data_IF_021675864849
#
_entry.id   IF_021675864849
#
_cell.length_a   1.000
_cell.length_b   1.000
_cell.length_c   1.000
_cell.angle_alpha   90.00
_cell.angle_beta   90.00
_cell.angle_gamma   90.00
#
_symmetry.space_group_name_H-M   'P 1'
#
loop_
_entity.id
_entity.type
_entity.pdbx_description
1 polymer ?
#
# COMPACT_ATOMS: atom_id res chain seq x y z
N UNK A 1 -1.76 1.32 -22.39
CA UNK A 1 -2.10 0.56 -21.16
C UNK A 1 -2.44 1.49 -20.04
N UNK A 2 -1.15 1.52 -19.72
CA UNK A 2 -0.71 2.39 -18.49
C UNK A 2 -1.07 3.73 -18.66
N UNK A 3 -0.88 4.62 -19.44
CA UNK A 3 -0.95 6.34 -19.80
C UNK A 3 -2.89 6.36 -19.57
N UNK A 4 -3.88 5.78 -20.88
CA UNK A 4 -5.03 5.73 -20.60
C UNK A 4 -5.28 5.01 -19.12
N UNK A 5 -4.93 4.27 -18.80
CA UNK A 5 -5.35 3.99 -16.68
C UNK A 5 -5.05 5.33 -15.89
N UNK A 6 -3.65 5.75 -16.04
CA UNK A 6 -3.46 7.30 -15.02
C UNK A 6 -4.80 8.40 -15.70
N UNK A 7 -4.48 8.69 -17.18
CA UNK A 7 -5.81 9.56 -17.91
C UNK A 7 -7.17 9.14 -17.41
N UNK A 8 -7.08 8.07 -16.91
CA UNK A 8 -8.85 7.84 -16.29
C UNK A 8 -8.84 8.48 -14.68
N UNK A 9 -7.72 7.27 -14.15
CA UNK A 9 -8.00 8.10 -12.72
C UNK A 9 -7.50 9.92 -12.71
N UNK A 10 -6.68 10.50 -13.16
CA UNK A 10 -6.78 11.86 -13.38
C UNK A 10 -8.03 12.48 -13.90
N UNK A 11 -8.58 12.05 -14.53
CA UNK A 11 -9.89 12.77 -14.74
C UNK A 11 -11.04 12.48 -13.50
N UNK A 12 -10.92 11.15 -13.21
CA UNK A 12 -12.21 10.78 -12.13
C UNK A 12 -11.23 11.72 -10.52
N UNK A 13 -10.45 12.36 -10.33
CA UNK A 13 -9.58 12.86 -9.42
C UNK A 13 -9.69 14.82 -9.46
N UNK A 14 -9.25 14.87 -10.76
CA UNK A 14 -8.57 16.22 -10.49
C UNK A 14 -9.49 16.87 -12.21
N UNK A 15 -10.25 16.25 -12.38
CA UNK A 15 -11.11 16.51 -13.99
C UNK A 15 -10.27 15.80 -15.10
N UNK A 16 -10.66 17.06 -16.19
CA UNK A 16 -10.16 17.16 -17.94
C UNK A 16 -9.55 18.55 -17.63
N UNK A 17 -8.10 18.08 -17.19
CA UNK A 17 -7.57 19.78 -17.61
C UNK A 17 -6.17 19.67 -18.13
N UNK A 18 -5.37 20.74 -18.39
CA UNK A 18 -4.45 20.69 -19.29
C UNK A 18 -3.34 20.60 -18.46
N UNK A 19 -3.20 20.62 -17.18
CA UNK A 19 -2.01 19.96 -16.44
C UNK A 19 -1.90 18.77 -16.08
N UNK A 20 -2.41 17.59 -17.06
CA UNK A 20 -2.50 15.87 -16.80
C UNK A 20 -0.69 16.08 -17.33
N UNK A 21 -0.06 16.17 -18.53
CA UNK A 21 0.82 15.77 -18.73
C UNK A 21 2.19 16.23 -17.90
N UNK A 22 1.59 17.15 -17.28
CA UNK A 22 2.25 17.93 -16.39
C UNK A 22 2.63 17.30 -14.85
N UNK A 23 1.71 17.46 -14.73
CA UNK A 23 1.70 16.02 -13.46
C UNK A 23 1.96 14.77 -13.44
N UNK A 24 1.48 14.03 -15.10
CA UNK A 24 2.31 12.70 -14.84
C UNK A 24 3.49 13.15 -15.45
N UNK A 25 4.22 13.67 -16.04
CA UNK A 25 5.31 14.00 -15.62
C UNK A 25 6.54 14.12 -14.01
N UNK A 26 5.40 14.96 -13.25
CA UNK A 26 5.81 15.01 -11.89
C UNK A 26 6.20 13.73 -11.35
N UNK A 27 4.64 12.58 -11.36
CA UNK A 27 4.83 11.22 -10.57
C UNK A 27 6.29 10.75 -11.22
N UNK A 28 6.02 10.49 -12.70
CA UNK A 28 6.89 9.75 -13.20
C UNK A 28 8.72 10.15 -12.75
N UNK A 29 9.08 11.50 -12.95
CA UNK A 29 10.18 12.02 -12.51
C UNK A 29 10.29 11.80 -11.01
N UNK A 30 9.28 11.86 -10.04
CA UNK A 30 9.44 11.61 -8.61
C UNK A 30 9.70 10.52 -8.15
N UNK A 31 9.28 9.22 -8.70
CA UNK A 31 9.25 7.82 -8.77
C UNK A 31 10.47 7.17 -9.69
N UNK A 32 11.01 7.84 -10.79
CA UNK A 32 12.37 7.63 -11.08
C UNK A 32 13.34 7.61 -10.43
N UNK A 33 13.31 9.34 -9.76
CA UNK A 33 14.21 9.50 -8.39
C UNK A 33 14.50 9.09 -7.37
N UNK A 34 13.08 8.54 -6.80
CA UNK A 34 12.81 7.80 -5.40
C UNK A 34 12.99 6.32 -5.78
N UNK A 35 12.93 5.71 -6.68
CA UNK A 35 13.60 4.11 -6.85
C UNK A 35 14.87 3.94 -7.47
N UNK A 36 15.84 5.34 -7.93
CA UNK A 36 17.08 4.64 -8.62
C UNK A 36 17.76 3.64 -7.71
N UNK A 37 18.38 2.71 -8.61
CA UNK A 37 18.82 1.78 -8.37
C UNK A 37 19.55 0.66 -6.72
N UNK A 38 19.26 1.76 -5.74
CA UNK A 38 19.46 1.28 -4.44
C UNK A 38 17.83 0.69 -3.91
N UNK A 39 17.17 1.29 -4.33
CA UNK A 39 15.38 1.61 -3.66
C UNK A 39 14.66 0.48 -4.50
N UNK A 40 14.81 0.25 -5.40
CA UNK A 40 14.11 -0.85 -6.14
C UNK A 40 13.56 -1.79 -5.70
N UNK A 41 14.84 -2.28 -5.07
CA UNK A 41 15.15 -3.63 -4.35
C UNK A 41 14.04 -4.03 -3.36
N UNK A 42 13.13 -2.97 -2.80
CA UNK A 42 12.74 -3.43 -1.46
C UNK A 42 11.02 -3.54 -1.31
N UNK A 43 10.45 -3.55 -2.78
CA UNK A 43 9.34 -4.04 -2.97
C UNK A 43 8.88 -4.33 -4.12
N UNK A 44 8.27 -5.54 -4.20
CA UNK A 44 7.35 -5.82 -5.53
C UNK A 44 6.28 -5.52 -5.19
N UNK A 45 5.47 -5.19 -6.15
CA UNK A 45 4.34 -5.09 -6.24
C UNK A 45 3.20 -6.70 -6.16
N UNK A 46 2.52 -6.56 -5.44
CA UNK A 46 1.71 -7.98 -5.21
C UNK A 46 1.26 -8.66 -6.72
N UNK A 47 1.14 -9.51 -7.17
CA UNK A 47 0.46 -10.19 -8.54
C UNK A 47 -0.68 -9.88 -8.86
N UNK A 48 -1.23 -9.34 -9.82
CA UNK A 48 -2.48 -8.66 -9.77
C UNK A 48 -3.68 -9.99 -9.65
N UNK A 49 -3.42 -10.91 -9.99
CA UNK A 49 -4.23 -12.27 -9.78
C UNK A 49 -4.25 -12.67 -8.02
N UNK A 50 -3.09 -11.95 -7.60
CA UNK A 50 -3.50 -11.94 -6.14
C UNK A 50 -4.13 -11.04 -5.31
N UNK A 51 -4.15 -9.64 -5.92
CA UNK A 51 -4.98 -8.60 -5.16
C UNK A 51 -6.31 -8.95 -6.09
N UNK A 52 -6.86 -9.88 -7.13
CA UNK A 52 -7.91 -10.00 -7.15
C UNK A 52 -8.50 -11.10 -6.20
N UNK A 53 -7.80 -11.94 -6.13
CA UNK A 53 -8.19 -13.02 -5.05
C UNK A 53 -8.34 -12.53 -3.74
N UNK A 54 -7.57 -11.39 -3.07
CA UNK A 54 -7.99 -10.58 -1.81
C UNK A 54 -8.68 -9.87 -2.18
N UNK A 55 -9.12 -9.18 -3.15
CA UNK A 55 -10.53 -8.48 -2.98
C UNK A 55 -11.60 -9.52 -3.49
N UNK A 56 -11.36 -10.22 -4.30
CA UNK A 56 -13.23 -11.67 -4.42
C UNK A 56 -13.71 -12.11 -3.09
N UNK A 57 -12.31 -12.61 -2.24
CA UNK A 57 -12.47 -13.46 -1.25
C UNK A 57 -12.59 -13.01 0.39
N UNK A 58 -11.88 -11.71 0.29
CA UNK A 58 -11.47 -11.18 2.05
C UNK A 58 -12.16 -9.11 1.59
N UNK A 59 -13.15 -9.14 0.34
CA UNK A 59 -13.60 -7.55 0.43
C UNK A 59 -12.41 -6.74 0.63
N UNK A 60 -11.09 -7.18 -0.23
CA UNK A 60 -10.17 -5.91 0.60
C UNK A 60 -10.06 -4.90 -0.98
N UNK A 61 -10.26 -3.64 -0.64
CA UNK A 61 -10.59 -2.35 -1.27
C UNK A 61 -9.63 -1.83 -1.17
N UNK A 62 -8.76 -1.61 -0.70
CA UNK A 62 -7.73 -0.41 -0.56
C UNK A 62 -6.35 -1.17 -0.31
N UNK A 63 -5.11 -0.75 -1.02
CA UNK A 63 -3.70 -0.80 -1.03
C UNK A 63 -2.66 0.33 -0.30
N UNK A 64 -2.39 -0.26 1.10
CA UNK A 64 -1.90 1.50 2.06
C UNK A 64 -0.67 1.57 1.26
N UNK A 65 0.22 0.54 0.91
CA UNK A 65 1.24 1.14 -0.40
C UNK A 65 1.17 0.75 -1.30
N UNK A 66 0.81 1.85 -2.32
CA UNK A 66 0.84 1.94 -3.76
C UNK A 66 1.09 3.32 -4.78
N UNK A 67 0.55 3.40 -5.74
CA UNK A 67 1.19 4.43 -6.29
C UNK A 67 0.33 4.46 -7.16
N UNK A 68 0.11 5.39 -8.32
CA UNK A 68 -0.58 5.95 -9.41
C UNK A 68 0.05 4.86 -10.82
N UNK A 69 1.01 4.37 -10.64
CA UNK A 69 1.72 3.66 -11.73
C UNK A 69 1.56 2.31 -11.43
N UNK A 70 0.97 1.89 -10.09
CA UNK A 70 1.34 0.56 -9.65
C UNK A 70 -0.16 0.14 -9.47
N UNK A 71 -1.38 0.75 -8.59
CA UNK A 71 -2.29 0.78 -7.92
C UNK A 71 -3.03 -0.15 -9.10
N UNK A 72 -3.63 -1.58 -8.21
CA UNK A 72 -4.71 -2.29 -9.06
C UNK A 72 -6.35 -2.09 -8.33
N UNK A 73 -6.24 -1.79 -7.01
CA UNK A 73 -7.79 -1.93 -6.63
C UNK A 73 -8.34 -0.66 -6.31
N UNK A 74 -9.26 -0.51 -6.36
CA UNK A 74 -10.19 0.90 -6.46
C UNK A 74 -9.54 2.11 -5.87
N UNK A 75 -8.74 1.85 -4.26
CA UNK A 75 -8.78 2.77 -3.64
C UNK A 75 -7.11 2.86 -3.24
N UNK A 76 -6.64 3.86 -2.61
CA UNK A 76 -5.32 3.49 -1.85
C UNK A 76 -4.47 4.78 -1.45
N UNK A 77 -3.26 4.26 -0.48
CA UNK A 77 -2.95 5.52 -0.05
C UNK A 77 -1.28 5.11 -0.72
N UNK A 78 -0.58 6.49 -0.94
CA UNK A 78 0.93 6.50 -1.71
C UNK A 78 2.11 7.39 -0.72
N UNK A 79 3.49 7.52 -1.02
CA UNK A 79 4.61 8.24 -0.50
C UNK A 79 4.44 9.46 -0.85
N UNK A 80 3.94 10.08 -1.73
CA UNK A 80 4.21 11.51 -2.55
C UNK A 80 2.50 12.08 -2.48
N UNK A 81 2.01 12.34 -1.27
CA UNK A 81 0.84 13.30 -1.44
C UNK A 81 0.22 13.70 -2.25
N UNK A 82 1.25 14.86 -2.49
CA UNK A 82 1.36 16.17 -2.92
C UNK A 82 1.49 15.66 -5.01
N UNK A 83 2.09 14.60 -5.52
CA UNK A 83 2.16 14.46 -6.77
C UNK A 83 0.70 13.49 -7.20
N UNK A 84 0.90 12.80 -6.31
CA UNK A 84 -0.21 11.28 -6.58
C UNK A 84 -1.97 11.54 -6.17
N UNK A 85 -1.72 12.45 -5.73
CA UNK A 85 -3.41 12.94 -4.98
C UNK A 85 -3.83 13.03 -5.98
N UNK A 86 -3.43 14.08 -7.00
CA UNK A 86 -4.07 14.13 -8.67
C UNK A 86 -4.67 13.19 -9.33
N UNK A 87 -3.93 11.66 -9.18
CA UNK A 87 -4.50 11.04 -9.52
C UNK A 87 -5.17 9.47 -8.71
N UNK A 88 -5.95 10.20 -7.84
CA UNK A 88 -6.39 9.31 -6.96
C UNK A 88 -6.10 9.35 -5.30
N UNK A 89 -4.94 9.48 -4.83
CA UNK A 89 -4.19 8.58 -3.68
C UNK A 89 -4.93 9.16 -2.73
N UNK A 90 -4.97 8.79 -1.46
CA UNK A 90 -5.63 9.22 -0.28
C UNK A 90 -4.82 9.81 0.75
N UNK A 91 -3.28 10.01 0.47
CA UNK A 91 -2.42 10.48 0.82
C UNK A 91 -1.24 9.41 1.67
N UNK A 92 -0.84 9.65 2.76
CA UNK A 92 -0.15 8.24 3.37
C UNK A 92 -0.45 7.55 4.18
N UNK A 93 -0.48 6.32 3.91
CA UNK A 93 -0.85 5.35 5.20
C UNK A 93 -0.91 5.62 6.35
N UNK A 94 0.58 6.39 6.66
CA UNK A 94 0.71 6.41 8.35
C UNK A 94 0.00 7.69 8.55
N UNK A 95 -0.71 8.61 7.81
CA UNK A 95 -1.94 9.42 8.23
C UNK A 95 -2.94 9.15 7.68
N UNK A 96 -3.37 8.08 7.24
CA UNK A 96 -4.71 7.75 6.71
C UNK A 96 -5.58 6.65 8.29
N UNK A 97 -6.36 6.94 8.05
CA UNK A 97 -7.31 6.33 9.52
C UNK A 97 -8.53 5.62 9.24
N UNK A 98 -8.65 4.71 8.45
CA UNK A 98 -10.15 4.01 8.36
C UNK A 98 -10.89 3.71 9.76
N UNK A 99 -12.24 3.42 9.68
CA UNK A 99 -12.50 3.02 10.78
C UNK A 99 -12.98 1.48 10.60
N UNK A 100 -13.19 1.37 9.54
CA UNK A 100 -13.69 -0.18 9.32
C UNK A 100 -13.20 -0.41 7.96
N UNK A 101 -13.62 -1.80 7.20
CA UNK A 101 -13.13 -2.28 6.15
C UNK A 101 -11.90 -2.99 5.93
N UNK A 102 -11.40 -3.88 5.05
CA UNK A 102 -10.29 -4.94 4.80
C UNK A 102 -9.28 -3.74 3.90
N UNK A 103 -8.27 -4.12 4.15
CA UNK A 103 -6.91 -3.40 3.52
C UNK A 103 -5.58 -4.30 2.90
N UNK A 104 -5.21 -4.39 2.05
CA UNK A 104 -3.98 -4.83 1.66
C UNK A 104 -2.84 -3.42 2.29
N UNK A 105 -1.85 -4.60 2.74
CA UNK A 105 -0.65 -3.68 3.31
C UNK A 105 0.89 -4.23 2.77
N UNK A 106 1.36 -3.80 2.05
CA UNK A 106 2.48 -4.62 1.48
C UNK A 106 3.68 -3.41 2.09
N UNK A 107 4.19 -3.16 2.61
CA UNK A 107 5.58 -1.94 3.41
C UNK A 107 6.85 -2.00 2.40
N UNK A 108 7.92 -1.75 2.22
CA UNK A 108 9.30 -1.81 1.69
C UNK A 108 9.63 -2.58 3.02
N UNK A 109 10.75 -3.73 2.47
CA UNK A 109 11.05 -4.78 2.91
C UNK A 109 12.43 -4.43 3.85
N UNK A 110 12.42 -3.05 4.23
CA UNK A 110 13.23 -2.96 5.57
C UNK A 110 12.66 -3.01 6.84
N UNK A 111 13.25 -3.09 7.61
CA UNK A 111 12.90 -3.53 9.02
C UNK A 111 12.19 -2.32 9.49
N UNK A 112 12.25 -0.82 9.17
CA UNK A 112 12.05 0.29 10.05
C UNK A 112 10.42 0.26 9.21
N UNK A 113 10.67 0.02 8.26
CA UNK A 113 9.05 0.28 7.56
C UNK A 113 8.63 -0.25 7.55
N UNK A 114 8.69 -2.08 7.76
CA UNK A 114 7.53 -2.66 8.50
C UNK A 114 7.39 -2.44 9.66
N UNK A 115 8.34 -2.65 10.42
CA UNK A 115 7.97 -1.85 12.07
C UNK A 115 6.89 -0.80 12.34
N UNK A 116 7.20 0.31 11.13
CA UNK A 116 6.34 1.61 11.15
C UNK A 116 4.84 1.24 10.66
N UNK A 117 4.82 0.66 9.90
CA UNK A 117 3.37 -0.11 9.25
C UNK A 117 2.40 -1.12 10.22
N UNK A 118 3.69 -2.22 11.17
CA UNK A 118 2.63 -3.13 12.21
C UNK A 118 1.99 -2.53 13.30
N UNK A 119 3.01 -1.11 13.90
CA UNK A 119 2.93 -0.56 14.68
C UNK A 119 1.18 0.43 14.20
N UNK A 120 1.49 0.79 12.90
CA UNK A 120 0.21 1.88 12.83
C UNK A 120 -1.17 0.76 12.58
N UNK A 121 -0.80 -0.10 12.41
CA UNK A 121 -2.02 -1.47 12.06
C UNK A 121 -2.57 -1.53 13.52
N UNK A 122 -1.46 -1.87 14.06
CA UNK A 122 -2.01 -2.05 15.87
C UNK A 122 -2.71 -0.95 16.39
N UNK A 123 -2.26 0.58 16.28
CA UNK A 123 -3.12 1.72 16.16
C UNK A 123 -4.42 1.89 16.13
N UNK A 124 -4.85 1.00 14.72
CA UNK A 124 -5.65 1.21 14.45
C UNK A 124 -6.82 0.36 15.01
N UNK A 125 -6.18 -0.91 14.91
CA UNK A 125 -6.91 -1.76 15.14
C UNK A 125 -7.62 -2.06 16.70
N UNK A 126 -6.81 -1.53 17.53
CA UNK A 126 -6.82 -1.09 18.92
C UNK A 126 -8.32 0.16 18.95
N UNK A 127 -7.99 0.94 18.12
CA UNK A 127 -8.81 2.19 18.01
C UNK A 127 -10.07 1.77 17.63
N UNK A 128 -10.69 1.28 17.35
CA UNK A 128 -12.52 0.94 16.93
C UNK A 128 -12.53 -0.78 17.04
N UNK A 129 -14.02 -1.00 17.27
CA UNK A 129 -14.95 -2.18 17.57
C UNK A 129 -15.64 -2.38 16.26
N UNK A 130 -15.66 -1.81 15.20
CA UNK A 130 -15.75 -2.35 13.89
C UNK A 130 -15.18 -3.23 13.06
N UNK A 131 -15.67 -3.66 12.24
CA UNK A 131 -14.85 -4.69 11.60
C UNK A 131 -13.80 -4.07 10.55
N UNK A 132 -12.45 -4.20 11.13
CA UNK A 132 -11.39 -3.66 10.66
C UNK A 132 -9.88 -5.00 10.55
N UNK A 133 -9.89 -5.09 9.17
CA UNK A 133 -8.99 -6.03 8.40
C UNK A 133 -8.01 -5.98 7.80
N UNK A 134 -6.53 -6.22 7.77
CA UNK A 134 -5.15 -6.18 7.12
C UNK A 134 -4.53 -7.24 6.77
N UNK A 135 -4.70 -7.46 5.76
CA UNK A 135 -3.85 -8.50 4.56
C UNK A 135 -2.18 -7.98 4.34
N UNK A 136 -1.12 -8.06 5.45
CA UNK A 136 0.23 -7.49 5.45
C UNK A 136 1.06 -8.59 4.78
N UNK A 137 1.30 -8.35 3.68
CA UNK A 137 2.41 -8.78 2.97
C UNK A 137 4.21 -8.50 3.49
N UNK A 138 4.98 -9.32 3.89
CA UNK A 138 6.19 -9.37 3.88
C UNK A 138 7.30 -10.28 3.69
N UNK A 139 8.83 -10.28 3.42
CA UNK A 139 9.36 -11.11 3.31
C UNK A 139 9.71 -11.94 4.89
N UNK A 140 10.36 -12.79 4.47
CA UNK A 140 10.68 -13.49 5.70
C UNK A 140 12.06 -12.79 6.25
N UNK A 141 12.12 -12.36 7.16
CA UNK A 141 13.47 -11.71 7.84
C UNK A 141 13.60 -12.35 9.51
N UNK A 142 14.99 -12.06 9.74
CA UNK A 142 15.17 -11.74 11.48
C UNK A 142 14.68 -10.60 11.98
N UNK A 143 14.24 -11.02 12.94
CA UNK A 143 13.25 -9.80 13.31
C UNK A 143 14.48 -9.16 14.49
N UNK A 144 14.41 -7.70 14.58
CA UNK A 144 14.73 -7.06 15.83
C UNK A 144 13.95 -7.40 17.02
N UNK A 145 14.54 -6.89 18.09
CA UNK A 145 13.61 -7.03 19.12
C UNK A 145 12.54 -6.25 19.05
N UNK A 146 12.21 -4.87 18.58
CA UNK A 146 11.47 -3.67 18.57
C UNK A 146 10.06 -4.55 17.46
N UNK A 147 10.78 -5.27 16.51
CA UNK A 147 10.02 -6.13 15.36
C UNK A 147 9.38 -7.48 16.34
N UNK A 148 9.86 -7.69 16.93
CA UNK A 148 9.53 -8.61 17.27
C UNK A 148 7.65 -8.67 18.94
N UNK A 149 8.60 -7.67 19.49
CA UNK A 149 7.18 -6.74 20.42
C UNK A 149 5.97 -6.42 19.54
N UNK A 150 6.20 -5.94 18.69
CA UNK A 150 5.01 -5.53 17.74
C UNK A 150 4.03 -6.76 16.65
N UNK A 151 4.99 -7.96 16.73
CA UNK A 151 4.45 -9.11 16.30
C UNK A 151 3.74 -9.73 17.08
N UNK A 152 4.06 -9.76 18.69
CA UNK A 152 3.45 -10.57 19.72
C UNK A 152 2.29 -9.48 20.02
N UNK A 153 2.41 -8.35 19.72
CA UNK A 153 1.09 -7.31 20.60
C UNK A 153 0.30 -7.30 19.20
N UNK A 154 0.33 -7.84 18.20
CA UNK A 154 -0.69 -8.20 17.07
C UNK A 154 -1.50 -9.61 17.24
N UNK A 155 -0.72 -10.38 17.84
CA UNK A 155 -1.05 -12.00 17.85
C UNK A 155 -2.65 -11.91 17.95
N UNK A 156 -2.84 -11.35 19.39
CA UNK A 156 -4.64 -11.14 19.69
C UNK A 156 -6.08 -10.78 18.67
N UNK A 157 -4.64 -10.38 17.19
CA UNK A 157 -5.68 -9.98 16.40
C UNK A 157 -5.28 -10.47 14.66
N UNK A 158 -4.12 -11.70 15.14
CA UNK A 158 -4.31 -12.53 13.66
C UNK A 158 -5.35 -13.70 13.59
N UNK A 159 -5.41 -13.90 12.66
CA UNK A 159 -6.54 -14.58 11.99
C UNK A 159 -6.00 -15.80 10.80
N UNK A 160 -5.17 -15.24 10.13
CA UNK A 160 -4.38 -16.28 9.66
C UNK A 160 -2.64 -15.79 9.75
N UNK A 161 -1.97 -17.05 9.13
CA UNK A 161 -0.45 -16.83 8.42
C UNK A 161 -0.56 -17.91 7.49
N UNK A 162 -0.20 -17.06 6.45
CA UNK A 162 0.54 -18.31 5.27
C UNK A 162 1.79 -17.69 4.80
N UNK A 163 2.81 -18.57 4.08
CA UNK A 163 4.00 -18.15 3.49
C UNK A 163 4.22 -18.82 2.48
N UNK A 164 4.67 -18.29 1.25
CA UNK A 164 4.84 -18.47 -0.24
C UNK A 164 6.21 -18.86 -0.35
N UNK A 165 6.88 -19.41 -0.73
CA UNK A 165 7.78 -19.36 -2.05
C UNK A 165 7.79 -18.10 -3.08
N UNK A 166 8.83 -17.20 -2.86
CA UNK A 166 9.29 -16.71 -4.24
C UNK A 166 10.01 -17.80 -5.63
N UNK A 167 8.93 -17.44 -7.11
CA UNK A 167 9.69 -18.20 -8.04
C UNK A 167 8.84 -19.17 -8.24
N UNK A 168 7.89 -19.63 -7.70
CA UNK A 168 6.77 -20.56 -8.87
C UNK A 168 5.69 -20.01 -9.25
#
# INVERSE_FOLDING_TARGET
KHYERLRRRYAASSGVGRLFLTRLFSVLQRYDSALSEDKSAYQAALPPAVLQLLHEELCVEHECYASPLNVYLPSYTSAFPDSDGHFGSLGSFYTFRPAEGCFEANPPFDQGSILACLQHVLRLLCATTKALGFVVVIPELERSRALSAVFRDLEPFRRCKVRFAVGE
#
